data_IF_159989451481
#
_entry.id   IF_159989451481
#
_cell.length_a   1.000
_cell.length_b   1.000
_cell.length_c   1.000
_cell.angle_alpha   90.00
_cell.angle_beta   90.00
_cell.angle_gamma   90.00
#
_symmetry.space_group_name_H-M   'P 1'
#
loop_
_entity.id
_entity.type
_entity.pdbx_description
1 polymer ?
#
# COMPACT_ATOMS: atom_id res chain seq x y z
N UNK A 1 20.84 -34.92 -7.16
CA UNK A 1 20.16 -34.19 -7.48
C UNK A 1 20.17 -32.60 -7.41
N UNK A 2 20.08 -31.78 -8.73
CA UNK A 2 20.65 -30.35 -8.47
C UNK A 2 18.99 -29.75 -7.73
N UNK A 3 19.33 -29.28 -6.58
CA UNK A 3 18.35 -28.27 -6.06
C UNK A 3 18.26 -26.88 -7.20
N UNK A 4 17.59 -27.39 -8.36
CA UNK A 4 17.58 -26.09 -8.96
C UNK A 4 16.40 -24.80 -8.32
N UNK A 5 17.08 -24.18 -7.40
CA UNK A 5 16.46 -22.82 -7.05
C UNK A 5 16.15 -22.10 -7.96
N UNK A 6 14.22 -22.36 -8.54
CA UNK A 6 13.52 -21.72 -9.22
C UNK A 6 13.45 -20.23 -8.53
N UNK A 7 14.53 -19.46 -9.56
CA UNK A 7 14.73 -18.07 -9.12
C UNK A 7 13.04 -17.73 -8.98
N UNK A 8 12.69 -17.05 -8.28
CA UNK A 8 10.80 -16.49 -7.53
C UNK A 8 11.13 -14.54 -7.93
N UNK A 9 11.38 -14.40 -9.61
CA UNK A 9 11.18 -12.51 -9.47
C UNK A 9 10.04 -12.21 -8.21
N UNK A 10 10.32 -11.06 -7.38
CA UNK A 10 9.52 -10.88 -6.40
C UNK A 10 8.84 -9.68 -6.58
N UNK A 11 7.38 -9.99 -6.95
CA UNK A 11 6.35 -9.12 -7.54
C UNK A 11 5.85 -7.97 -6.37
N UNK A 12 5.87 -6.66 -6.83
CA UNK A 12 5.63 -5.34 -5.92
C UNK A 12 4.29 -4.41 -6.54
N UNK A 13 3.06 -4.68 -6.12
CA UNK A 13 1.92 -3.81 -6.23
C UNK A 13 2.51 -2.41 -5.35
N UNK A 14 2.73 -1.34 -5.87
CA UNK A 14 1.80 -0.18 -5.37
C UNK A 14 0.64 0.48 -5.91
N UNK A 15 0.11 1.11 -4.81
CA UNK A 15 -1.10 1.77 -5.00
C UNK A 15 -0.52 3.56 -4.48
N UNK A 16 -1.66 4.20 -5.68
CA UNK A 16 -1.35 5.34 -5.30
C UNK A 16 -2.95 5.72 -5.20
N UNK A 17 -3.77 6.56 -4.44
CA UNK A 17 -5.08 7.04 -4.84
C UNK A 17 -5.49 8.35 -6.12
N UNK A 18 -6.22 8.27 -6.46
CA UNK A 18 -6.45 9.59 -7.67
C UNK A 18 -7.30 10.87 -6.76
N UNK A 19 -7.60 11.52 -7.80
CA UNK A 19 -8.57 12.94 -7.23
C UNK A 19 -9.19 12.97 -5.78
N UNK A 20 -9.29 13.50 -5.23
CA UNK A 20 -10.26 13.69 -4.17
C UNK A 20 -10.31 15.21 -3.43
N UNK A 21 -11.83 15.63 -3.46
CA UNK A 21 -12.47 16.79 -3.03
C UNK A 21 -11.62 17.53 -3.94
N UNK A 22 -11.07 18.67 -3.36
CA UNK A 22 -10.23 19.70 -4.14
C UNK A 22 -9.17 19.17 -4.87
N UNK A 23 -8.33 18.18 -4.63
CA UNK A 23 -7.21 17.45 -4.73
C UNK A 23 -7.52 16.93 -6.25
N UNK A 24 -6.95 17.94 -7.42
CA UNK A 24 -7.04 17.27 -8.65
C UNK A 24 -6.08 16.49 -9.05
N UNK A 25 -4.74 16.73 -8.38
CA UNK A 25 -3.43 15.63 -8.51
C UNK A 25 -3.09 15.52 -7.25
N UNK A 26 -3.16 14.14 -7.04
CA UNK A 26 -2.88 13.81 -5.73
C UNK A 26 -1.03 12.90 -5.24
N UNK A 27 -0.89 13.54 -4.54
CA UNK A 27 0.27 13.82 -3.95
C UNK A 27 1.08 12.11 -4.08
N UNK A 28 -0.12 11.15 -3.41
CA UNK A 28 0.55 9.50 -3.60
C UNK A 28 0.55 8.91 -4.95
N UNK A 29 -0.55 9.13 -5.73
CA UNK A 29 -0.38 8.91 -7.03
C UNK A 29 0.73 9.46 -7.68
N UNK A 30 1.40 10.78 -7.75
CA UNK A 30 2.43 11.66 -8.60
C UNK A 30 3.21 10.70 -7.80
N UNK A 31 3.88 10.27 -6.45
CA UNK A 31 5.08 9.56 -6.02
C UNK A 31 5.05 8.30 -6.18
N UNK A 32 3.66 7.37 -6.83
CA UNK A 32 4.12 6.07 -7.10
C UNK A 32 3.98 5.74 -8.72
N UNK A 33 3.33 6.36 -9.56
CA UNK A 33 3.47 6.32 -10.95
C UNK A 33 4.56 6.25 -11.78
N UNK A 34 5.88 6.86 -11.13
CA UNK A 34 7.25 6.69 -12.30
C UNK A 34 7.76 5.43 -11.85
N UNK A 35 7.10 4.74 -10.95
CA UNK A 35 7.54 3.08 -10.30
C UNK A 35 7.58 2.28 -11.06
N UNK A 36 6.06 2.30 -11.85
CA UNK A 36 5.65 1.58 -12.19
C UNK A 36 6.94 0.78 -13.47
N UNK A 37 6.80 -0.54 -13.46
CA UNK A 37 7.35 -1.14 -14.81
C UNK A 37 9.20 -1.17 -14.35
N UNK A 38 8.98 -0.60 -13.06
CA UNK A 38 11.19 -0.51 -12.88
C UNK A 38 11.44 -1.86 -11.75
N UNK A 39 13.06 -2.18 -11.87
CA UNK A 39 12.83 -3.09 -11.17
C UNK A 39 13.79 -2.51 -10.01
N UNK A 40 13.88 -3.49 -9.05
CA UNK A 40 14.94 -3.12 -7.88
C UNK A 40 16.01 -4.28 -8.27
N UNK A 41 17.39 -3.98 -7.76
CA UNK A 41 18.24 -4.95 -7.81
C UNK A 41 18.50 -5.13 -5.74
N UNK A 42 18.23 -6.28 -5.33
CA UNK A 42 17.99 -6.56 -4.19
C UNK A 42 19.39 -7.14 -4.13
N UNK A 43 20.57 -6.90 -4.33
CA UNK A 43 21.99 -6.85 -3.76
C UNK A 43 22.57 -5.73 -3.68
N UNK A 44 22.00 -4.62 -4.31
CA UNK A 44 22.41 -3.27 -3.90
C UNK A 44 21.62 -2.56 -3.08
N UNK A 45 21.46 -3.09 -1.53
CA UNK A 45 20.94 -1.49 -1.07
C UNK A 45 21.14 -0.61 -1.21
N UNK A 46 19.24 0.25 -1.19
CA UNK A 46 19.50 1.35 -1.65
C UNK A 46 20.33 3.20 -0.89
N UNK A 47 20.32 4.22 -1.60
CA UNK A 47 20.79 5.24 -0.57
C UNK A 47 19.96 6.09 -0.55
N UNK A 48 19.85 6.54 0.33
CA UNK A 48 18.72 8.15 0.31
C UNK A 48 19.76 9.26 1.13
N UNK A 49 21.08 9.48 0.48
CA UNK A 49 21.82 10.39 0.81
C UNK A 49 22.14 11.27 -0.39
N UNK A 50 21.71 12.57 -0.34
CA UNK A 50 22.59 13.18 -1.70
C UNK A 50 23.58 12.69 -2.16
N UNK A 51 23.91 12.71 -3.61
CA UNK A 51 25.70 12.37 -3.73
C UNK A 51 26.66 13.07 -3.35
N UNK A 52 26.76 12.48 -2.48
CA UNK A 52 28.61 14.18 -1.67
C UNK A 52 29.65 12.53 -3.06
N UNK A 53 30.31 13.62 -3.80
CA UNK A 53 31.40 13.00 -4.57
C UNK A 53 32.48 12.52 -3.90
N UNK A 54 32.37 11.02 -3.46
CA UNK A 54 33.35 10.15 -3.58
C UNK A 54 34.32 9.63 -4.21
N UNK A 55 35.09 9.96 -4.26
CA UNK A 55 36.63 9.24 -5.41
C UNK A 55 36.79 8.02 -4.20
N UNK A 56 36.92 6.78 -5.09
CA UNK A 56 37.57 5.69 -4.78
C UNK A 56 36.37 4.35 -5.56
N UNK A 57 37.18 4.02 -7.06
CA UNK A 57 36.69 2.77 -7.34
C UNK A 57 37.15 1.83 -6.05
N UNK A 58 36.85 1.09 -5.35
CA UNK A 58 36.86 -0.55 -5.18
C UNK A 58 36.61 -1.32 -6.31
N UNK A 59 37.76 -2.11 -6.47
CA UNK A 59 37.60 -3.50 -7.31
C UNK A 59 37.07 -4.84 -6.10
N UNK A 60 35.75 -5.01 -7.28
CA UNK A 60 35.08 -6.42 -6.37
C UNK A 60 35.69 -7.43 -6.86
N UNK A 61 35.90 -8.34 -5.85
CA UNK A 61 36.13 -9.42 -5.90
C UNK A 61 35.29 -10.22 -6.40
N UNK A 62 35.33 -11.23 -7.14
CA UNK A 62 34.32 -12.05 -8.05
C UNK A 62 33.68 -13.01 -7.22
N UNK A 63 32.84 -12.59 -6.37
CA UNK A 63 31.48 -13.83 -5.58
C UNK A 63 30.49 -13.52 -6.56
N UNK A 64 30.47 -15.04 -6.87
CA UNK A 64 29.39 -15.24 -7.77
C UNK A 64 28.49 -14.83 -6.78
N UNK A 65 27.11 -13.78 -6.71
CA UNK A 65 26.06 -13.54 -5.96
C UNK A 65 25.12 -13.81 -7.54
N UNK A 66 23.80 -15.03 -6.59
CA UNK A 66 22.59 -14.96 -7.70
C UNK A 66 22.24 -13.75 -7.56
N UNK A 67 21.67 -13.51 -8.89
CA UNK A 67 21.11 -12.18 -9.20
C UNK A 67 19.40 -12.32 -8.83
N UNK A 68 19.08 -11.55 -7.92
CA UNK A 68 18.15 -11.08 -6.84
C UNK A 68 17.56 -9.82 -7.25
N UNK A 69 16.26 -10.04 -8.04
CA UNK A 69 15.52 -8.67 -8.50
C UNK A 69 13.72 -8.67 -7.99
N UNK A 70 13.52 -8.10 -7.51
CA UNK A 70 11.95 -7.06 -7.89
C UNK A 70 11.99 -6.43 -8.75
N UNK A 71 10.24 -6.40 -8.87
CA UNK A 71 9.32 -5.79 -10.07
C UNK A 71 8.67 -4.68 -9.51
N UNK A 72 8.15 -3.82 -9.43
CA UNK A 72 7.31 -2.65 -8.67
C UNK A 72 6.08 -2.54 -10.36
N UNK A 73 5.28 -3.17 -10.14
CA UNK A 73 3.98 -2.55 -11.12
C UNK A 73 2.92 -1.54 -10.07
N UNK A 74 2.61 -0.39 -10.79
CA UNK A 74 1.94 0.67 -10.01
C UNK A 74 0.32 0.56 -10.45
N UNK A 75 -0.71 0.63 -9.61
CA UNK A 75 -1.86 0.99 -10.13
C UNK A 75 -2.48 2.26 -9.21
N UNK A 76 -3.33 3.35 -9.98
CA UNK A 76 -4.08 4.43 -9.56
C UNK A 76 -5.64 3.82 -8.89
N UNK A 77 -6.15 3.93 -7.65
CA UNK A 77 -7.37 3.43 -7.01
C UNK A 77 -7.92 4.67 -6.92
N UNK A 78 -9.83 4.88 -7.04
CA UNK A 78 -10.53 5.63 -6.71
C UNK A 78 -10.22 5.61 -5.37
N UNK A 79 -11.12 6.87 -4.82
CA UNK A 79 -11.36 7.52 -3.60
C UNK A 79 -12.96 7.15 -3.20
N UNK A 80 -12.83 6.07 -3.46
CA UNK A 80 -14.39 5.04 -3.26
C UNK A 80 -14.60 3.88 -2.23
N UNK A 81 -15.40 3.37 -1.15
CA UNK A 81 -15.67 1.94 -0.70
C UNK A 81 -15.79 1.34 -1.14
N UNK A 82 -16.87 1.09 -2.14
CA UNK A 82 -17.00 -0.50 -3.05
C UNK A 82 -16.12 -0.53 -3.90
N UNK A 83 -15.08 0.55 -4.19
CA UNK A 83 -14.03 0.02 -5.44
C UNK A 83 -13.01 -0.72 -4.74
N UNK A 84 -12.54 -0.26 -3.72
CA UNK A 84 -11.85 -1.18 -2.46
C UNK A 84 -12.50 -2.48 -2.49
N UNK A 85 -13.62 -2.57 -1.61
CA UNK A 85 -14.23 -3.84 -1.20
C UNK A 85 -14.34 -4.66 -2.75
N UNK A 86 -13.93 -4.10 -4.05
CA UNK A 86 -14.19 -4.98 -5.25
C UNK A 86 -12.40 -5.84 -5.28
N UNK A 87 -11.63 -4.47 -5.30
CA UNK A 87 -10.50 -4.34 -6.08
C UNK A 87 -9.36 -5.22 -5.34
N UNK A 88 -9.10 -4.81 -3.44
CA UNK A 88 -8.56 -5.67 -2.73
C UNK A 88 -8.55 -7.07 -2.70
N UNK A 89 -9.47 -7.71 -2.84
CA UNK A 89 -9.78 -9.19 -2.79
C UNK A 89 -9.12 -9.88 -4.02
N UNK A 90 -9.10 -9.02 -5.20
CA UNK A 90 -8.87 -9.40 -6.26
C UNK A 90 -7.28 -9.46 -6.60
N UNK A 91 -6.82 -8.48 -6.10
CA UNK A 91 -4.96 -8.17 -5.90
C UNK A 91 -4.74 -9.18 -5.20
N UNK A 92 -5.33 -9.82 -4.23
CA UNK A 92 -4.86 -10.73 -3.22
C UNK A 92 -4.60 -11.92 -3.56
N UNK A 93 -5.87 -12.29 -5.23
CA UNK A 93 -5.80 -13.21 -5.86
C UNK A 93 -7.02 -13.66 -5.17
N UNK A 94 -7.98 -13.45 -4.44
CA UNK A 94 -9.63 -13.74 -3.96
C UNK A 94 -10.46 -13.35 -4.89
N UNK A 95 -12.04 -13.16 -4.33
CA UNK A 95 -13.12 -12.57 -5.11
C UNK A 95 -13.59 -11.99 -3.96
N UNK A 96 -14.64 -10.93 -4.56
CA UNK A 96 -15.03 -9.78 -3.71
C UNK A 96 -16.62 -10.67 -2.59
N UNK A 97 -16.25 -10.63 -1.18
CA UNK A 97 -16.88 -11.18 -0.14
C UNK A 97 -18.11 -10.41 0.20
N UNK A 98 -17.74 -8.88 -0.19
CA UNK A 98 -18.68 -7.83 0.31
C UNK A 98 -20.17 -7.56 -0.37
N UNK A 99 -21.32 -8.10 -0.38
CA UNK A 99 -22.48 -7.44 -1.58
C UNK A 99 -22.25 -5.84 -1.89
N UNK A 100 -21.59 -5.12 -0.71
CA UNK A 100 -21.20 -3.45 -1.26
C UNK A 100 -20.04 -3.33 -2.24
N UNK A 101 -19.88 -4.73 -2.66
CA UNK A 101 -17.98 -4.63 -3.88
C UNK A 101 -18.78 -4.06 -5.09
N UNK A 102 -18.10 -2.90 -5.81
CA UNK A 102 -18.78 -2.82 -6.76
C UNK A 102 -17.30 -1.74 -7.65
N UNK A 103 -17.06 -1.78 -8.88
CA UNK A 103 -16.19 -1.59 -9.59
C UNK A 103 -17.06 -0.25 -9.60
N UNK A 104 -15.96 0.94 -10.13
CA UNK A 104 -16.65 2.35 -10.59
C UNK A 104 -14.98 2.68 -11.10
N UNK A 105 -15.82 2.92 -12.29
CA UNK A 105 -14.74 4.04 -13.19
C UNK A 105 -14.59 5.68 -12.89
N UNK A 106 -14.01 5.96 -12.74
CA UNK A 106 -14.03 7.88 -12.27
C UNK A 106 -13.01 8.32 -13.51
N UNK A 107 -13.63 9.05 -14.39
CA UNK A 107 -12.99 9.34 -15.72
C UNK A 107 -11.83 10.72 -15.35
N UNK A 108 -11.55 11.12 -13.86
CA UNK A 108 -10.39 11.85 -13.82
C UNK A 108 -9.52 11.07 -13.08
N UNK A 109 -9.36 9.62 -13.05
CA UNK A 109 -8.45 8.81 -13.32
C UNK A 109 -7.45 8.73 -14.27
N UNK A 110 -6.20 8.58 -14.06
CA UNK A 110 -5.28 8.31 -15.28
C UNK A 110 -5.16 7.15 -15.95
N UNK A 111 -6.73 7.12 -16.80
CA UNK A 111 -6.11 6.36 -17.78
C UNK A 111 -6.23 4.95 -17.64
N UNK A 112 -5.76 4.25 -18.37
CA UNK A 112 -5.06 2.74 -18.04
C UNK A 112 -4.66 2.19 -16.56
N UNK A 113 -4.21 3.35 -15.99
CA UNK A 113 -3.54 2.91 -14.50
C UNK A 113 -4.83 2.59 -13.40
N UNK A 114 -6.28 3.02 -13.67
CA UNK A 114 -7.55 3.05 -13.22
C UNK A 114 -8.25 2.16 -13.81
N UNK A 115 -7.98 0.95 -14.73
CA UNK A 115 -8.62 -0.21 -15.19
C UNK A 115 -9.74 0.60 -16.06
N UNK A 116 -9.71 -0.58 -17.74
CA UNK A 116 -11.04 -0.47 -18.48
C UNK A 116 -12.42 -0.04 -17.52
N UNK A 117 -13.32 1.06 -18.21
CA UNK A 117 -14.46 0.97 -17.79
C UNK A 117 -15.31 -0.31 -17.88
N UNK A 118 -15.82 -0.84 -16.99
CA UNK A 118 -16.71 -1.77 -16.83
C UNK A 118 -16.03 -3.19 -16.70
N UNK A 119 -14.59 -3.37 -16.50
CA UNK A 119 -13.87 -4.04 -16.04
C UNK A 119 -13.37 -4.11 -14.97
N UNK A 120 -13.29 -5.40 -13.94
CA UNK A 120 -12.79 -5.14 -12.68
C UNK A 120 -11.30 -6.04 -13.02
N UNK A 121 -10.82 -6.03 -11.69
CA UNK A 121 -9.25 -6.21 -12.07
C UNK A 121 -9.21 -8.11 -11.92
N UNK A 122 -8.07 -8.50 -12.78
CA UNK A 122 -7.21 -8.15 -13.39
C UNK A 122 -7.38 -7.82 -14.77
N UNK A 123 -8.81 -8.62 -15.19
CA UNK A 123 -9.50 -7.93 -16.48
C UNK A 123 -8.84 -6.50 -17.62
N UNK A 124 -9.75 -5.49 -16.61
CA UNK A 124 -9.48 -4.10 -16.47
C UNK A 124 -7.89 -3.31 -16.99
N UNK A 125 -7.03 -4.37 -15.99
CA UNK A 125 -5.44 -4.04 -16.36
C UNK A 125 -4.61 -5.06 -16.35
N UNK A 126 -4.53 -5.27 -17.85
CA UNK A 126 -3.95 -6.57 -17.95
C UNK A 126 -2.87 -6.20 -19.17
N UNK A 127 -2.80 -4.77 -19.17
CA UNK A 127 -1.61 -4.12 -19.69
C UNK A 127 -0.46 -3.96 -18.59
N UNK A 128 -0.95 -3.85 -17.64
CA UNK A 128 -0.37 -3.37 -16.25
C UNK A 128 0.08 -4.25 -15.38
N UNK A 129 -0.60 -5.42 -15.03
CA UNK A 129 -0.36 -6.76 -14.33
C UNK A 129 -0.87 -7.91 -14.85
N UNK A 130 0.51 -8.78 -14.55
CA UNK A 130 0.70 -10.07 -14.90
C UNK A 130 0.77 -11.55 -13.90
N UNK A 131 0.73 -11.28 -13.06
CA UNK A 131 1.24 -12.02 -11.77
C UNK A 131 1.12 -11.92 -10.00
N UNK A 132 1.29 -12.84 -9.36
CA UNK A 132 0.55 -13.00 -8.18
C UNK A 132 1.44 -11.85 -7.21
N UNK A 133 1.10 -10.90 -6.18
CA UNK A 133 1.86 -9.91 -5.85
C UNK A 133 2.52 -10.77 -4.34
N UNK A 134 3.75 -10.46 -4.11
CA UNK A 134 4.57 -10.91 -2.66
C UNK A 134 4.61 -10.02 -2.11
N UNK A 135 4.54 -8.70 -2.07
CA UNK A 135 4.37 -6.82 -1.30
C UNK A 135 3.68 -6.31 -2.04
N UNK A 136 2.67 -6.23 -1.21
CA UNK A 136 1.75 -4.97 -1.58
C UNK A 136 1.89 -3.38 -0.90
N UNK A 137 2.22 -2.47 -1.21
CA UNK A 137 2.36 -0.62 -0.16
C UNK A 137 1.25 -0.44 -0.92
N UNK A 138 0.23 0.14 -0.18
CA UNK A 138 -0.49 1.32 -0.57
C UNK A 138 0.03 2.63 0.22
N UNK A 139 -0.68 3.39 -0.82
CA UNK A 139 -0.06 4.80 -0.60
C UNK A 139 -0.92 5.86 -0.82
N UNK A 140 -0.94 7.05 0.44
CA UNK A 140 -1.94 8.08 0.25
C UNK A 140 -1.24 8.93 1.02
N UNK A 141 -2.57 10.21 1.00
CA UNK A 141 -2.16 11.75 1.72
C UNK A 141 -2.44 11.80 3.04
N UNK A 142 -1.57 11.88 3.72
CA UNK A 142 -1.37 12.15 5.65
C UNK A 142 -1.53 13.73 5.50
N UNK A 143 -2.19 14.10 6.30
CA UNK A 143 -2.03 15.13 7.41
C UNK A 143 -1.21 15.68 7.70
N UNK A 144 0.39 15.28 8.19
CA UNK A 144 1.57 15.79 8.40
C UNK A 144 2.44 16.09 7.60
N UNK A 145 3.71 16.69 7.57
CA UNK A 145 4.50 17.15 7.06
C UNK A 145 5.22 16.22 6.64
N UNK A 146 5.67 14.54 7.17
CA UNK A 146 6.44 13.81 7.05
C UNK A 146 6.32 13.10 6.57
N UNK A 147 6.61 12.13 5.75
CA UNK A 147 6.29 10.61 5.19
C UNK A 147 5.81 9.80 6.75
N UNK A 148 4.82 8.91 6.83
CA UNK A 148 4.44 7.70 7.44
C UNK A 148 4.33 6.63 7.20
N UNK A 149 4.89 5.62 8.02
CA UNK A 149 4.33 3.98 7.83
C UNK A 149 3.54 3.64 8.77
N UNK A 150 2.19 3.25 8.24
CA UNK A 150 1.17 3.01 9.25
C UNK A 150 1.93 1.53 9.74
N UNK A 151 1.29 1.21 10.84
CA UNK A 151 1.51 -0.32 12.10
C UNK A 151 0.20 -0.98 11.85
N UNK A 152 -1.06 -0.80 12.39
CA UNK A 152 -2.19 -0.90 11.75
C UNK A 152 -3.32 -0.08 11.53
N UNK A 153 -4.32 -1.02 11.10
CA UNK A 153 -5.15 -0.89 10.32
C UNK A 153 -6.75 -0.97 11.27
N UNK A 154 -7.95 -0.13 11.18
CA UNK A 154 -8.83 -0.45 11.56
C UNK A 154 -9.99 -0.97 10.94
N UNK A 155 -11.13 -1.83 11.70
CA UNK A 155 -12.37 -2.65 11.30
C UNK A 155 -13.39 -1.80 11.27
N UNK A 156 -13.63 -0.59 12.10
CA UNK A 156 -14.94 -0.06 12.17
C UNK A 156 -13.97 1.61 12.11
N UNK A 157 -15.62 2.67 12.06
CA UNK A 157 -15.22 4.02 12.23
C UNK A 157 -15.11 5.14 10.94
N UNK A 158 -15.35 4.20 9.84
CA UNK A 158 -15.50 4.56 8.58
C UNK A 158 -17.25 5.53 8.24
N UNK A 159 -16.88 6.34 9.13
CA UNK A 159 -18.56 7.71 8.95
C UNK A 159 -18.22 8.53 8.17
N UNK A 160 -17.30 8.60 7.53
CA UNK A 160 -17.22 9.63 6.61
C UNK A 160 -17.34 9.12 4.83
N UNK A 161 -18.22 10.03 4.20
CA UNK A 161 -18.15 9.74 2.62
C UNK A 161 -17.41 9.81 1.42
N UNK A 162 -17.12 9.26 1.06
CA UNK A 162 -16.48 8.69 -0.39
C UNK A 162 -16.60 9.96 -1.09
N UNK A 163 -15.36 9.81 -2.34
CA UNK A 163 -15.64 10.85 -3.44
C UNK A 163 -16.94 10.69 -4.28
N UNK A 164 -18.11 9.63 -4.03
CA UNK A 164 -19.33 9.84 -4.59
C UNK A 164 -20.25 10.12 -3.73
N UNK A 165 -19.61 10.66 -2.31
CA UNK A 165 -20.76 11.24 -1.76
C UNK A 165 -21.76 9.48 -0.82
N UNK A 166 -20.70 8.77 -1.03
CA UNK A 166 -20.94 7.03 -0.66
C UNK A 166 -20.60 6.87 1.05
N UNK A 167 -20.61 5.99 1.20
CA UNK A 167 -20.46 5.74 2.57
C UNK A 167 -19.73 4.10 2.64
N UNK A 168 -19.06 3.77 4.11
CA UNK A 168 -18.45 2.53 4.14
C UNK A 168 -19.76 1.53 4.08
N UNK A 169 -19.67 0.03 4.61
CA UNK A 169 -21.29 -0.56 4.91
C UNK A 169 -21.10 -0.17 6.18
N UNK A 170 -22.90 -0.20 6.14
CA UNK A 170 -23.45 0.06 7.74
C UNK A 170 -23.20 -1.39 8.00
N UNK A 171 -23.12 -1.28 9.54
CA UNK A 171 -22.62 -2.52 10.46
C UNK A 171 -24.18 -2.09 11.72
N UNK A 172 -25.28 -2.81 11.32
CA UNK A 172 -26.83 -2.73 11.79
C UNK A 172 -26.50 -3.18 13.41
N UNK A 173 -25.62 -4.29 13.33
CA UNK A 173 -25.38 -5.18 15.15
C UNK A 173 -24.35 -5.01 15.76
N UNK A 174 -23.57 -3.51 15.55
CA UNK A 174 -22.50 -2.74 15.85
C UNK A 174 -22.46 -2.09 17.14
N UNK A 175 -21.95 -1.89 18.11
CA UNK A 175 -22.35 -1.62 19.32
C UNK A 175 -21.62 -0.02 19.55
N UNK A 176 -22.63 1.46 18.62
CA UNK A 176 -21.93 2.43 19.16
C UNK A 176 -20.69 2.46 19.77
N UNK A 177 -20.85 2.20 21.15
CA UNK A 177 -19.93 2.29 22.54
C UNK A 177 -18.95 1.99 21.96
N UNK A 178 -18.75 1.05 20.75
CA UNK A 178 -17.27 0.21 20.49
C UNK A 178 -16.16 1.46 19.49
N UNK A 179 -17.17 2.44 19.32
CA UNK A 179 -16.24 3.38 18.10
C UNK A 179 -16.48 4.78 18.88
N UNK A 180 -15.04 5.40 18.98
CA UNK A 180 -15.48 6.75 19.64
C UNK A 180 -16.62 7.41 18.27
N UNK A 181 -17.41 8.72 19.46
CA UNK A 181 -18.20 9.34 18.37
C UNK A 181 -18.01 9.89 16.97
N UNK A 182 -16.29 10.55 16.99
CA UNK A 182 -16.13 11.26 16.31
C UNK A 182 -16.00 10.41 14.39
N UNK A 183 -15.85 9.06 14.65
CA UNK A 183 -15.83 8.05 13.87
C UNK A 183 -16.94 7.47 13.25
N UNK A 184 -18.07 7.88 14.02
CA UNK A 184 -19.45 7.68 13.59
C UNK A 184 -19.85 8.27 12.25
N UNK A 185 -20.87 7.50 11.82
CA UNK A 185 -21.17 8.83 10.54
C UNK A 185 -22.30 9.81 11.22
N UNK A 186 -22.91 10.83 10.45
CA UNK A 186 -23.59 11.69 10.44
C UNK A 186 -24.81 11.78 11.27
N UNK A 187 -25.03 9.98 10.99
CA UNK A 187 -26.83 9.54 11.77
C UNK A 187 -26.20 8.86 13.30
N UNK A 188 -24.81 9.08 13.48
CA UNK A 188 -24.52 8.07 14.52
C UNK A 188 -23.94 6.50 14.33
N UNK A 189 -24.09 6.40 13.34
CA UNK A 189 -24.15 4.76 12.96
C UNK A 189 -22.54 4.42 12.69
N UNK A 190 -22.29 3.09 13.04
CA UNK A 190 -21.18 2.50 13.08
C UNK A 190 -21.25 1.95 11.33
N UNK A 191 -19.82 2.19 10.78
CA UNK A 191 -19.76 1.52 9.89
C UNK A 191 -18.24 1.05 9.73
N UNK A 192 -17.77 0.20 8.33
CA UNK A 192 -16.96 -0.71 8.33
C UNK A 192 -17.11 -2.28 7.62
N UNK A 193 -16.56 -2.80 7.87
CA UNK A 193 -15.80 -4.84 8.39
C UNK A 193 -16.86 -5.22 9.08
N UNK A 194 -17.54 -6.29 8.16
CA UNK A 194 -18.62 -7.09 9.25
C UNK A 194 -19.21 -8.09 8.07
N UNK A 195 -19.88 -9.19 9.00
CA UNK A 195 -20.76 -10.12 8.08
C UNK A 195 -19.58 -11.55 8.03
N UNK A 196 -19.71 -12.32 7.90
CA UNK A 196 -19.14 -13.51 7.43
C UNK A 196 -17.81 -13.39 6.94
N UNK A 197 -17.78 -12.47 6.16
CA UNK A 197 -16.29 -12.28 4.99
C UNK A 197 -15.41 -11.69 6.15
N UNK A 198 -15.95 -10.84 7.10
CA UNK A 198 -14.58 -9.96 8.00
C UNK A 198 -14.80 -10.38 9.47
N UNK A 199 -16.18 -11.08 9.84
CA UNK A 199 -16.36 -11.20 11.33
C UNK A 199 -15.44 -11.65 12.24
N UNK A 200 -14.37 -12.39 11.70
CA UNK A 200 -13.52 -13.12 11.97
C UNK A 200 -12.24 -12.96 12.42
N UNK A 201 -12.06 -11.25 11.95
CA UNK A 201 -10.69 -10.62 11.47
C UNK A 201 -11.19 -9.89 13.50
N UNK A 202 -9.79 -9.42 13.75
CA UNK A 202 -9.98 -8.32 14.35
C UNK A 202 -10.61 -6.91 14.70
N UNK A 203 -10.67 -6.60 15.40
CA UNK A 203 -10.69 -5.02 15.50
C UNK A 203 -9.82 -4.04 14.81
N UNK A 204 -8.60 -4.24 15.10
CA UNK A 204 -7.08 -3.65 14.57
C UNK A 204 -6.03 -4.71 14.18
N UNK A 205 -5.95 -4.78 12.92
CA UNK A 205 -5.51 -5.84 12.10
C UNK A 205 -3.60 -5.00 12.05
N UNK A 206 -2.75 -5.70 12.05
CA UNK A 206 -1.32 -5.66 12.02
C UNK A 206 -0.30 -5.73 10.76
N UNK A 207 0.14 -4.51 10.50
CA UNK A 207 1.20 -5.41 9.19
C UNK A 207 2.25 -6.23 10.27
N UNK A 208 2.61 -7.48 9.38
CA UNK A 208 3.83 -8.24 9.66
C UNK A 208 4.97 -7.39 9.63
N UNK A 209 5.39 -6.40 9.01
CA UNK A 209 6.27 -5.45 9.21
C UNK A 209 6.48 -5.05 10.64
N UNK A 210 8.07 -5.04 10.95
CA UNK A 210 8.25 -4.21 12.27
C UNK A 210 8.73 -2.91 11.46
N UNK A 211 8.18 -2.05 11.88
CA UNK A 211 7.76 -0.70 11.38
C UNK A 211 9.11 0.47 11.92
N UNK A 212 8.75 -0.38 13.57
CA UNK A 212 10.12 0.95 14.17
C UNK A 212 11.11 0.71 13.41
N UNK A 213 11.53 -0.58 13.22
CA UNK A 213 12.93 -0.74 12.67
C UNK A 213 13.16 -0.65 11.08
N UNK A 214 12.08 -0.74 10.29
CA UNK A 214 12.18 -0.04 8.62
C UNK A 214 12.57 1.41 8.66
N UNK A 215 11.71 2.02 9.62
CA UNK A 215 11.79 3.27 9.68
C UNK A 215 13.58 3.62 10.44
N UNK A 216 13.97 3.03 11.51
CA UNK A 216 15.51 3.57 11.87
C UNK A 216 16.24 2.99 10.52
N UNK A 217 15.81 1.95 9.67
CA UNK A 217 16.86 1.83 8.24
C UNK A 217 16.71 2.50 7.23
N UNK A 218 15.36 2.95 7.10
CA UNK A 218 15.37 4.41 6.40
C UNK A 218 16.37 5.79 6.93
N UNK A 219 16.77 5.84 8.24
CA UNK A 219 17.28 7.37 8.51
C UNK A 219 18.62 6.72 8.52
N UNK A 220 19.05 5.67 8.82
CA UNK A 220 20.31 4.62 8.53
C UNK A 220 20.91 4.87 6.73
N UNK A 221 19.88 5.05 6.42
CA UNK A 221 20.18 5.52 4.56
C UNK A 221 20.09 6.90 4.13
N UNK A 222 19.78 7.61 5.08
CA UNK A 222 19.91 9.28 4.70
C UNK A 222 18.59 10.09 4.42
N UNK A 223 17.44 9.43 5.21
CA UNK A 223 16.41 9.74 5.78
C UNK A 223 16.67 10.78 7.18
N UNK A 224 16.15 12.20 7.00
CA UNK A 224 16.61 12.90 8.05
C UNK A 224 15.22 12.68 9.22
N UNK A 225 15.50 12.24 10.24
CA UNK A 225 14.55 12.56 11.28
C UNK A 225 13.08 13.16 11.58
N UNK A 226 12.93 14.55 10.27
CA UNK A 226 11.74 15.05 10.77
C UNK A 226 10.88 14.66 8.83
N UNK A 227 11.61 13.49 8.45
CA UNK A 227 11.22 13.17 6.80
C UNK A 227 10.50 11.84 7.00
N UNK A 228 10.69 11.50 7.99
CA UNK A 228 10.00 10.03 8.30
C UNK A 228 9.77 9.08 9.55
N UNK A 229 8.68 9.19 9.62
CA UNK A 229 8.17 7.93 10.81
C UNK A 229 6.99 7.16 11.38
N UNK A 230 6.61 6.56 12.16
CA UNK A 230 6.26 5.55 12.19
C UNK A 230 4.88 6.08 12.67
N UNK A 231 3.34 5.51 12.49
CA UNK A 231 2.08 5.46 12.93
C UNK A 231 1.49 4.56 13.16
N UNK A 232 0.41 4.74 14.24
CA UNK A 232 -0.09 4.42 14.58
C UNK A 232 -2.14 4.37 14.52
N UNK A 233 -2.15 5.53 13.73
CA UNK A 233 -3.52 5.70 13.42
C UNK A 233 -3.44 6.10 11.54
N UNK A 234 -3.96 5.51 10.78
CA UNK A 234 -3.57 5.76 9.39
C UNK A 234 -5.61 6.73 9.13
N UNK A 235 -5.73 6.99 9.77
CA UNK A 235 -6.93 8.44 10.02
C UNK A 235 -8.22 7.49 9.44
N UNK A 236 -9.20 7.08 10.22
CA UNK A 236 -10.59 5.98 9.41
C UNK A 236 -11.57 6.98 8.45
N UNK A 237 -10.86 6.28 7.74
CA UNK A 237 -11.46 6.95 5.80
C UNK A 237 -10.28 5.83 4.95
N UNK A 238 -10.40 6.30 3.61
CA UNK A 238 -10.30 5.12 2.90
C UNK A 238 -8.75 4.99 2.69
N UNK A 239 -7.74 5.74 3.26
CA UNK A 239 -6.42 5.04 3.60
C UNK A 239 -6.37 3.92 4.44
N UNK A 240 -7.21 4.16 5.97
CA UNK A 240 -7.28 3.47 7.13
C UNK A 240 -7.91 1.58 6.20
N UNK A 241 -8.93 2.36 5.07
CA UNK A 241 -9.73 1.23 4.80
C UNK A 241 -9.39 0.48 4.10
N UNK A 242 -8.75 0.59 3.32
CA UNK A 242 -7.96 -0.08 2.11
C UNK A 242 -6.67 -1.03 2.65
N UNK A 243 -6.17 -0.35 3.86
CA UNK A 243 -5.02 -0.96 4.24
C UNK A 243 -5.66 -2.35 5.31
N UNK A 244 -6.83 -1.49 5.84
CA UNK A 244 -7.31 -2.72 6.99
C UNK A 244 -7.79 -4.30 5.58
N UNK A 245 -8.74 -3.95 4.40
CA UNK A 245 -9.39 -4.87 3.69
C UNK A 245 -7.98 -5.43 3.07
N UNK A 246 -7.07 -5.32 3.35
CA UNK A 246 -5.62 -5.42 2.13
C UNK A 246 -4.48 -6.87 3.46
N UNK A 247 -4.86 -5.99 4.65
CA UNK A 247 -4.53 -6.64 5.49
C UNK A 247 -5.22 -8.31 6.01
N UNK A 248 -6.86 -8.14 5.73
CA UNK A 248 -7.77 -9.51 5.85
C UNK A 248 -7.51 -10.09 4.76
N UNK A 249 -7.32 -9.53 3.66
CA UNK A 249 -7.39 -10.68 2.03
C UNK A 249 -5.42 -10.85 1.99
N UNK A 250 -5.02 -10.37 2.43
CA UNK A 250 -3.47 -11.08 2.52
C UNK A 250 -3.62 -12.47 3.63
N UNK A 251 -4.08 -12.14 5.12
CA UNK A 251 -3.99 -13.29 6.06
C UNK A 251 -4.92 -14.30 5.37
N UNK A 252 -5.88 -14.11 4.25
CA UNK A 252 -6.79 -15.03 4.15
C UNK A 252 -5.81 -16.78 3.89
N UNK A 253 -4.67 -16.36 3.37
CA UNK A 253 -4.25 -16.77 2.49
C UNK A 253 -2.60 -17.47 3.16
N UNK A 254 -2.05 -18.51 2.97
CA UNK A 254 -1.19 -18.91 3.74
C UNK A 254 0.44 -18.18 3.28
N UNK A 255 0.23 -18.31 1.89
CA UNK A 255 1.52 -17.56 0.42
C UNK A 255 1.00 -16.05 0.45
N UNK A 256 0.23 -14.90 1.44
CA UNK A 256 -0.26 -13.76 1.31
C UNK A 256 0.80 -13.07 1.54
N UNK A 257 0.19 -11.79 0.51
CA UNK A 257 1.66 -10.60 0.04
C UNK A 257 2.04 -10.26 1.77
N UNK A 258 2.85 -9.30 1.39
CA UNK A 258 3.17 -8.57 3.20
C UNK A 258 2.90 -7.27 2.63
N UNK A 259 1.64 -7.02 3.46
CA UNK A 259 0.93 -5.45 3.35
C UNK A 259 1.70 -4.25 4.19
N UNK A 260 2.07 -3.24 3.34
CA UNK A 260 2.20 -1.99 4.31
C UNK A 260 1.36 -0.86 3.76
N UNK A 261 0.80 0.33 5.01
CA UNK A 261 0.59 1.58 4.52
C UNK A 261 1.42 2.50 4.55
N UNK A 262 1.28 3.89 3.59
CA UNK A 262 2.54 4.35 3.38
C UNK A 262 1.96 5.89 3.26
N UNK A 263 1.43 6.92 4.47
CA UNK A 263 1.47 8.11 4.02
C UNK A 263 2.14 9.15 3.91
N UNK A 264 2.34 9.90 2.53
CA UNK A 264 2.82 10.57 1.83
C UNK A 264 2.57 12.46 2.31
N UNK A 265 3.22 13.32 3.12
CA UNK A 265 2.52 14.89 3.10
C UNK A 265 1.79 14.88 2.09
N UNK A 266 0.86 16.11 2.24
CA UNK A 266 0.58 17.19 0.92
C UNK A 266 1.26 17.99 0.12
N UNK A 267 0.96 18.16 -1.17
CA UNK A 267 2.06 18.60 -2.10
C UNK A 267 2.44 19.65 -1.49
N UNK A 268 3.84 20.36 -1.33
CA UNK A 268 4.31 21.40 -1.21
C UNK A 268 4.79 21.56 0.22
N UNK A 269 5.32 20.59 0.71
CA UNK A 269 5.06 20.22 2.91
C UNK A 269 6.84 19.52 2.49
N UNK A 270 7.43 20.02 3.63
CA UNK A 270 8.55 19.14 4.43
C UNK A 270 9.20 18.41 3.40
N UNK A 271 8.91 17.44 2.74
CA UNK A 271 8.97 16.26 1.50
C UNK A 271 8.85 16.49 0.37
N UNK A 272 9.91 16.43 -0.35
CA UNK A 272 9.58 16.92 -1.97
C UNK A 272 9.15 15.14 -2.74
N UNK A 273 8.01 15.65 -3.73
CA UNK A 273 7.18 14.74 -4.18
C UNK A 273 8.87 13.04 -4.60
N UNK A 274 9.87 14.00 -5.20
CA UNK A 274 10.75 13.18 -5.31
C UNK A 274 11.60 11.90 -3.95
N UNK A 275 11.49 12.66 -3.30
CA UNK A 275 12.42 12.17 -1.92
C UNK A 275 10.90 11.03 -1.68
N UNK A 276 9.71 11.80 -1.75
CA UNK A 276 8.66 10.86 -1.19
C UNK A 276 8.94 9.35 -1.70
N UNK A 277 9.23 9.54 -3.51
CA UNK A 277 9.27 8.65 -4.27
C UNK A 277 10.17 7.24 -4.32
N UNK A 278 11.43 7.97 -3.86
CA UNK A 278 12.56 7.63 -3.30
C UNK A 278 12.94 6.54 -2.00
N UNK A 279 11.98 7.52 -1.12
CA UNK A 279 11.78 6.84 -0.12
C UNK A 279 11.02 5.21 0.07
N UNK A 280 9.69 5.38 -1.05
CA UNK A 280 8.77 4.09 -1.06
C UNK A 280 9.74 3.34 -1.92
N UNK A 281 10.47 3.63 -2.72
CA UNK A 281 11.19 2.52 -3.83
C UNK A 281 12.24 2.21 -2.44
N UNK A 282 12.69 2.58 -1.88
CA UNK A 282 13.42 2.05 -0.53
C UNK A 282 12.74 0.99 0.16
N UNK A 283 11.25 1.65 0.85
CA UNK A 283 10.45 0.38 1.94
C UNK A 283 10.38 -0.77 0.65
N UNK A 284 9.86 -0.42 -0.71
CA UNK A 284 9.46 -1.50 -1.57
C UNK A 284 10.84 -2.36 -1.69
N UNK A 285 11.94 -2.02 -1.75
CA UNK A 285 13.45 -2.70 -1.87
C UNK A 285 13.34 -3.62 -0.19
N UNK A 286 13.47 -2.81 0.84
CA UNK A 286 13.23 -3.70 1.97
C UNK A 286 12.11 -4.33 2.33
N UNK A 287 11.06 -4.68 1.63
CA UNK A 287 10.15 -6.02 2.23
C UNK A 287 10.42 -6.77 1.01
N UNK A 288 11.29 -6.70 -0.65
CA UNK A 288 11.25 -7.73 -1.04
C UNK A 288 12.43 -8.36 -0.82
N UNK A 289 12.91 -7.61 -0.31
CA UNK A 289 14.63 -8.26 0.16
C UNK A 289 14.34 -9.24 1.39
N UNK A 290 13.51 -8.59 2.38
CA UNK A 290 12.90 -10.25 3.23
C UNK A 290 11.95 -10.81 3.36
N UNK A 291 11.10 -10.67 1.92
CA UNK A 291 9.91 -11.84 1.33
C UNK A 291 11.13 -12.80 0.69
N UNK A 292 12.11 -12.00 -0.05
CA UNK A 292 13.08 -12.74 -0.83
C UNK A 292 13.92 -13.85 -0.35
N UNK A 293 14.29 -13.82 1.54
CA UNK A 293 14.93 -14.82 1.77
C UNK A 293 14.06 -15.99 2.55
N UNK A 294 12.46 -15.51 3.09
CA UNK A 294 11.54 -16.72 3.58
C UNK A 294 11.55 -17.22 2.22
N UNK A 295 11.86 -17.08 1.14
CA UNK A 295 11.49 -18.09 0.43
C UNK A 295 12.35 -19.15 -0.10
N UNK A 296 13.52 -18.62 0.45
CA UNK A 296 15.25 -20.32 0.24
C UNK A 296 15.12 -20.49 1.86
N UNK A 297 13.97 -20.49 3.04
CA UNK A 297 14.19 -21.22 4.20
C UNK A 297 13.13 -22.12 4.21
#
# INVERSE_FOLDING_TARGET
MAITHKEREVNILITGFGPFMRIDKNPSWLAVKPLHNTILDLNQSPALSSPTPSDGTKRADEAVYEARWARIQSLQIPVHYASVLDLVPRIHGGKPLSPEAKFWYDNRLDGIWAGKEGESYPDGYTELVQKQWDVVIHVGVGRGSSLTCETQAHKTGYGKPDAKQQFAPLLPNAARSSVDAKYLDKQGLVRGFGGSAYDHFNDTERTPIDVPQLVSWLKERGMASGEVGQSLDPGRYLCDFIFYCSLCEAKRREDGATVIFIHVPPAGQNVEMERCRDAIRAVAWYMAEKRSRLAQT
#
